data_IF_178383759709
#
_entry.id   IF_178383759709
#
_cell.length_a   1.000
_cell.length_b   1.000
_cell.length_c   1.000
_cell.angle_alpha   90.00
_cell.angle_beta   90.00
_cell.angle_gamma   90.00
#
_symmetry.space_group_name_H-M   'P 1'
#
loop_
_entity.id
_entity.type
_entity.pdbx_description
1 polymer ?
#
# COMPACT_ATOMS: atom_id res chain seq x y z
N UNK A 1 17.63 -20.17 48.68
CA UNK A 1 18.26 -19.05 48.88
C UNK A 1 16.73 -18.07 47.82
N UNK A 2 16.21 -17.35 48.88
CA UNK A 2 15.41 -16.77 47.90
C UNK A 2 16.11 -15.16 47.55
N UNK A 3 16.79 -14.69 46.54
CA UNK A 3 17.16 -13.61 45.87
C UNK A 3 16.59 -12.53 46.49
N UNK A 4 17.67 -11.44 46.99
CA UNK A 4 17.30 -10.58 47.91
C UNK A 4 16.45 -9.36 46.21
N UNK A 5 15.39 -8.47 46.88
CA UNK A 5 15.02 -7.23 45.76
C UNK A 5 16.25 -6.90 44.71
N UNK A 6 16.89 -6.87 45.32
CA UNK A 6 18.15 -6.07 44.86
C UNK A 6 19.03 -7.08 44.17
N UNK A 7 19.13 -8.47 44.50
CA UNK A 7 19.92 -9.24 43.77
C UNK A 7 19.01 -9.54 42.43
N UNK A 8 17.29 -10.00 42.46
CA UNK A 8 16.49 -9.64 41.41
C UNK A 8 16.50 -8.82 40.70
N UNK A 9 16.83 -7.74 40.66
CA UNK A 9 16.74 -6.87 39.93
C UNK A 9 18.15 -6.34 39.12
N UNK A 10 19.31 -7.02 39.48
CA UNK A 10 20.79 -7.15 39.00
C UNK A 10 20.62 -8.57 38.30
N UNK A 11 19.60 -9.09 38.43
CA UNK A 11 19.97 -10.54 37.61
C UNK A 11 18.66 -10.02 36.11
N UNK A 12 17.89 -8.94 36.02
CA UNK A 12 17.46 -8.50 35.00
C UNK A 12 18.57 -8.60 33.82
N UNK A 13 18.94 -9.02 32.78
CA UNK A 13 19.93 -9.27 32.25
C UNK A 13 19.77 -7.77 31.28
N UNK A 14 20.65 -6.86 31.82
CA UNK A 14 20.83 -5.22 30.94
C UNK A 14 21.11 -5.64 29.48
N UNK A 15 21.37 -6.55 28.58
CA UNK A 15 20.90 -7.10 27.18
C UNK A 15 19.86 -7.47 26.85
N UNK A 16 19.00 -8.00 27.64
CA UNK A 16 17.70 -9.13 26.95
C UNK A 16 16.61 -8.33 26.22
N UNK A 17 16.30 -7.45 26.15
CA UNK A 17 16.10 -6.47 24.91
C UNK A 17 17.02 -6.10 24.42
N UNK A 18 17.80 -7.14 23.14
CA UNK A 18 18.53 -6.57 22.41
C UNK A 18 17.69 -5.06 21.15
N UNK A 19 18.61 -4.46 20.88
CA UNK A 19 18.15 -3.17 20.05
C UNK A 19 16.67 -4.08 18.68
N UNK A 20 17.05 -4.69 18.40
CA UNK A 20 16.34 -6.48 17.37
C UNK A 20 15.22 -6.65 18.23
N UNK A 21 14.63 -6.53 19.33
CA UNK A 21 13.70 -6.91 19.79
C UNK A 21 12.59 -5.36 20.41
N UNK A 22 13.23 -4.16 20.68
CA UNK A 22 12.44 -2.74 20.82
C UNK A 22 12.55 -2.10 18.95
N UNK A 23 12.67 -2.23 17.90
CA UNK A 23 12.61 -1.80 16.69
C UNK A 23 11.05 -1.54 16.39
N UNK A 24 10.53 -0.70 16.67
CA UNK A 24 9.49 -0.58 16.07
C UNK A 24 9.16 -0.61 14.28
N UNK A 25 8.04 -1.32 14.03
CA UNK A 25 7.96 -1.69 12.77
C UNK A 25 8.46 -0.28 11.88
N UNK A 26 8.98 -0.74 10.81
CA UNK A 26 9.10 0.46 9.58
C UNK A 26 7.84 1.20 9.45
N UNK A 27 7.13 1.62 10.08
CA UNK A 27 5.63 1.79 9.24
C UNK A 27 6.09 2.94 8.35
N UNK A 28 5.36 3.12 7.24
CA UNK A 28 5.53 4.16 6.41
C UNK A 28 4.68 4.37 5.75
N UNK A 29 4.61 6.05 5.51
CA UNK A 29 3.39 6.53 4.44
C UNK A 29 4.13 7.16 3.51
N UNK A 30 3.78 7.53 1.93
CA UNK A 30 4.38 7.75 0.78
C UNK A 30 2.88 8.42 -0.17
N UNK A 31 3.76 9.13 -0.99
CA UNK A 31 3.40 9.96 -2.32
C UNK A 31 3.65 8.95 -3.31
N UNK A 32 4.60 8.14 -3.19
CA UNK A 32 4.83 7.61 -4.05
C UNK A 32 3.64 6.79 -5.17
N UNK A 33 3.40 6.63 -6.08
CA UNK A 33 2.45 6.03 -6.77
C UNK A 33 2.84 5.41 -7.65
N UNK A 34 2.23 3.86 -7.13
CA UNK A 34 2.57 2.73 -8.55
C UNK A 34 1.56 2.42 -9.61
N UNK A 35 1.94 2.10 -10.50
CA UNK A 35 0.62 1.86 -11.95
C UNK A 35 1.32 0.99 -12.88
N UNK A 36 0.46 0.58 -13.56
CA UNK A 36 0.98 -0.93 -14.29
C UNK A 36 0.05 -0.51 -15.74
N UNK A 37 0.71 -0.76 -16.71
CA UNK A 37 0.61 -0.64 -18.48
C UNK A 37 0.37 -2.10 -19.17
N UNK A 38 0.94 -2.63 -18.85
CA UNK A 38 1.07 -4.05 -19.60
C UNK A 38 1.17 -5.28 -18.53
N UNK A 39 1.30 -6.46 -18.87
CA UNK A 39 1.12 -7.42 -17.69
C UNK A 39 1.89 -7.55 -17.30
N UNK A 40 3.41 -7.47 -17.11
CA UNK A 40 5.15 -7.98 -16.53
C UNK A 40 5.66 -6.76 -16.63
N UNK A 41 4.91 -5.39 -16.64
CA UNK A 41 5.95 -4.51 -15.74
C UNK A 41 4.56 -3.27 -14.79
N UNK A 42 5.37 -3.22 -13.22
CA UNK A 42 4.98 -2.15 -12.33
C UNK A 42 5.78 -0.80 -12.70
N UNK A 43 5.53 0.20 -12.41
CA UNK A 43 6.29 1.39 -12.35
C UNK A 43 5.58 2.20 -11.00
N UNK A 44 6.56 3.46 -10.88
CA UNK A 44 6.46 4.08 -10.14
C UNK A 44 6.63 5.40 -10.11
N UNK A 45 6.33 6.37 -9.93
CA UNK A 45 6.87 7.71 -9.57
C UNK A 45 7.69 7.77 -8.98
N UNK A 46 8.73 9.18 -8.98
CA UNK A 46 9.62 9.70 -7.59
C UNK A 46 8.40 10.11 -6.94
N UNK A 47 9.03 10.05 -5.15
CA UNK A 47 8.51 10.54 -3.90
C UNK A 47 9.29 10.31 -2.57
N UNK A 48 8.84 10.23 -1.65
CA UNK A 48 9.43 9.86 -0.32
C UNK A 48 8.41 9.27 0.85
N UNK A 49 9.36 8.66 1.52
CA UNK A 49 9.07 7.61 2.68
C UNK A 49 9.30 8.41 4.17
N UNK A 50 7.71 8.48 4.33
CA UNK A 50 7.38 8.99 6.10
C UNK A 50 7.69 8.07 7.06
N UNK A 51 8.56 8.27 7.60
CA UNK A 51 8.29 7.34 8.69
C UNK A 51 7.92 7.31 10.21
N UNK A 52 7.18 6.75 10.49
CA UNK A 52 6.59 6.83 11.73
C UNK A 52 7.26 7.81 13.03
N UNK A 53 8.64 7.21 12.88
CA UNK A 53 9.82 8.34 13.82
C UNK A 53 10.08 9.66 13.57
N UNK A 54 9.28 9.74 12.70
CA UNK A 54 9.93 11.21 12.35
C UNK A 54 10.28 11.90 11.05
N UNK A 55 11.13 10.99 10.71
CA UNK A 55 12.64 11.02 9.77
C UNK A 55 12.04 10.56 8.50
N UNK A 56 12.26 10.58 7.13
CA UNK A 56 11.94 10.72 5.91
C UNK A 56 13.22 10.00 4.86
N UNK A 57 12.80 9.11 4.26
CA UNK A 57 13.64 8.45 3.49
C UNK A 57 14.71 9.24 2.49
N UNK A 58 14.87 10.74 2.24
CA UNK A 58 14.93 11.73 1.06
C UNK A 58 13.74 11.09 0.07
N UNK A 59 13.93 12.19 -1.27
CA UNK A 59 13.37 11.58 -2.49
C UNK A 59 13.87 9.93 -2.66
N UNK A 60 13.56 9.56 -3.45
CA UNK A 60 13.70 7.78 -4.24
C UNK A 60 13.16 8.58 -5.73
N UNK A 61 13.18 8.34 -6.81
CA UNK A 61 13.45 8.47 -8.08
C UNK A 61 12.52 7.27 -8.72
N UNK A 62 11.91 7.65 -9.58
CA UNK A 62 10.75 6.79 -10.56
C UNK A 62 12.06 5.49 -10.66
N UNK A 63 11.01 5.04 -11.13
CA UNK A 63 11.28 3.28 -11.55
C UNK A 63 10.10 2.86 -12.24
N UNK A 64 10.78 1.02 -12.66
CA UNK A 64 9.78 0.05 -13.02
C UNK A 64 10.99 -1.04 -12.36
N UNK A 65 9.55 -2.36 -12.15
CA UNK A 65 10.29 -3.62 -12.39
C UNK A 65 11.10 -4.24 -13.33
N UNK A 66 11.23 -3.55 -14.49
CA UNK A 66 11.14 -4.14 -15.75
C UNK A 66 10.16 -5.15 -16.17
N UNK A 67 10.59 -6.01 -17.08
CA UNK A 67 9.59 -7.17 -17.53
C UNK A 67 9.73 -8.23 -16.55
N UNK A 68 9.09 -8.46 -15.35
CA UNK A 68 8.82 -9.70 -14.81
C UNK A 68 8.43 -10.87 -15.05
N UNK A 69 9.15 -12.09 -14.69
CA UNK A 69 9.02 -13.71 -15.13
C UNK A 69 8.72 -14.37 -13.74
N UNK A 70 8.09 -13.36 -12.47
CA UNK A 70 8.04 -14.34 -11.62
C UNK A 70 7.43 -12.91 -10.72
N UNK A 71 6.95 -13.12 -9.51
CA UNK A 71 6.65 -12.36 -8.11
C UNK A 71 7.82 -11.86 -7.68
N UNK A 72 7.92 -10.03 -7.75
CA UNK A 72 9.04 -9.39 -7.67
C UNK A 72 8.23 -8.37 -6.04
N UNK A 73 9.37 -8.05 -5.78
CA UNK A 73 9.06 -7.30 -4.40
C UNK A 73 10.08 -6.22 -4.73
N UNK A 74 8.80 -5.24 -4.47
CA UNK A 74 9.72 -4.12 -4.25
C UNK A 74 9.96 -3.05 -3.04
N UNK A 75 10.95 -3.28 -2.41
CA UNK A 75 11.69 -2.53 -1.10
C UNK A 75 12.27 -1.24 -0.89
N UNK A 76 12.30 -0.28 0.10
CA UNK A 76 13.42 0.72 0.46
C UNK A 76 14.22 0.07 1.01
N UNK A 77 15.73 0.41 0.61
CA UNK A 77 16.61 -0.30 1.51
C UNK A 77 17.45 1.06 2.31
N UNK A 78 17.41 1.59 3.61
CA UNK A 78 18.27 2.54 4.07
C UNK A 78 20.24 2.60 3.87
N UNK A 79 20.38 1.31 3.37
CA UNK A 79 21.95 1.71 2.87
C UNK A 79 21.78 1.74 0.78
N UNK A 80 21.15 1.69 0.42
CA UNK A 80 20.62 2.37 -1.09
C UNK A 80 19.45 3.19 -1.01
N UNK A 81 20.10 4.44 -0.77
CA UNK A 81 19.27 5.83 -0.93
C UNK A 81 19.36 6.46 -2.98
N UNK A 82 17.74 7.29 -2.29
CA UNK A 82 17.34 7.59 -4.11
C UNK A 82 17.03 6.37 -4.82
N UNK A 83 16.87 5.45 -4.56
CA UNK A 83 15.90 4.50 -5.52
C UNK A 83 15.61 3.03 -4.72
N UNK A 84 14.14 2.86 -5.00
CA UNK A 84 13.30 1.90 -4.87
C UNK A 84 13.97 0.46 -5.39
N UNK A 85 14.67 -1.16 -3.89
CA UNK A 85 15.22 -2.00 -5.07
C UNK A 85 13.98 -2.58 -5.07
N UNK A 86 14.21 -3.81 -6.19
CA UNK A 86 13.64 -5.26 -6.79
C UNK A 86 14.83 -6.30 -6.16
N UNK A 87 13.58 -7.28 -6.55
CA UNK A 87 14.12 -8.73 -6.08
C UNK A 87 13.06 -9.99 -6.14
N UNK A 88 13.43 -10.91 -6.23
CA UNK A 88 12.29 -12.18 -6.34
C UNK A 88 12.32 -13.07 -4.91
N UNK A 89 13.28 -12.32 -4.42
CA UNK A 89 13.32 -13.34 -2.82
C UNK A 89 12.94 -12.26 -1.68
N UNK A 90 11.49 -12.61 -0.91
CA UNK A 90 11.07 -12.07 0.22
C UNK A 90 12.05 -11.75 1.48
N UNK A 91 13.21 -12.68 1.42
CA UNK A 91 13.49 -12.41 2.75
C UNK A 91 14.82 -11.45 2.37
N UNK A 92 14.87 -10.76 1.18
CA UNK A 92 15.51 -9.38 0.91
C UNK A 92 15.18 -8.26 0.38
N UNK A 93 13.99 -8.61 0.97
CA UNK A 93 12.73 -7.41 0.86
C UNK A 93 12.28 -6.61 2.64
N UNK A 94 12.28 -7.73 3.03
CA UNK A 94 12.08 -7.28 4.72
C UNK A 94 13.59 -7.46 5.52
N UNK A 95 13.18 -6.72 6.18
CA UNK A 95 14.65 -6.56 7.55
C UNK A 95 14.83 -5.25 8.43
N UNK A 96 15.70 -5.61 8.91
CA UNK A 96 16.13 -4.17 10.09
C UNK A 96 16.66 -2.79 9.22
N UNK A 97 17.38 -3.12 8.18
CA UNK A 97 17.18 -1.87 6.74
C UNK A 97 16.60 -1.77 6.02
N UNK A 98 15.32 -2.63 5.63
CA UNK A 98 14.78 -2.80 4.81
C UNK A 98 13.30 -2.84 4.46
N UNK A 99 12.12 -1.90 4.42
CA UNK A 99 10.69 -2.25 4.09
C UNK A 99 10.14 -2.43 3.14
N UNK A 100 9.76 -3.48 2.68
CA UNK A 100 8.77 -3.98 1.74
C UNK A 100 7.38 -2.70 1.65
N UNK A 101 7.64 -2.42 0.66
CA UNK A 101 6.79 -1.15 -0.39
C UNK A 101 5.32 -1.67 -1.71
N UNK A 102 5.66 -2.96 -2.24
CA UNK A 102 4.73 -3.58 -2.96
C UNK A 102 5.23 -4.89 -2.96
N UNK A 103 4.36 -5.58 -4.01
CA UNK A 103 4.27 -7.34 -4.33
C UNK A 103 3.76 -7.19 -5.58
N UNK A 104 4.62 -7.22 -7.02
CA UNK A 104 4.05 -7.42 -8.06
C UNK A 104 4.36 -8.80 -8.76
N UNK A 105 2.85 -8.98 -9.04
CA UNK A 105 2.79 -10.27 -9.81
C UNK A 105 2.50 -10.20 -11.33
N UNK A 106 2.97 -11.39 -11.86
CA UNK A 106 2.33 -11.25 -13.41
C UNK A 106 0.70 -10.83 -13.22
N UNK A 107 0.74 -10.43 -14.93
CA UNK A 107 -1.05 -10.58 -14.98
C UNK A 107 -1.36 -11.40 -16.04
N UNK A 108 -2.28 -11.84 -16.20
CA UNK A 108 -2.93 -12.49 -17.26
C UNK A 108 -3.04 -11.96 -18.38
N UNK A 109 -2.77 -12.66 -19.72
CA UNK A 109 -2.73 -12.45 -21.11
C UNK A 109 -3.59 -11.34 -21.10
N UNK A 110 -3.29 -10.15 -22.09
CA UNK A 110 -4.12 -9.06 -22.28
C UNK A 110 -4.54 -8.40 -20.67
N UNK A 111 -3.82 -8.62 -20.06
CA UNK A 111 -4.66 -8.06 -18.69
C UNK A 111 -3.16 -7.10 -17.71
N UNK A 112 -3.15 -6.11 -16.86
CA UNK A 112 -2.28 -5.34 -16.37
C UNK A 112 -1.93 -6.10 -15.22
N UNK A 113 -0.24 -5.94 -15.20
CA UNK A 113 0.84 -6.75 -13.85
C UNK A 113 -0.10 -6.37 -12.43
N UNK A 114 -0.50 -7.17 -11.62
CA UNK A 114 -1.22 -7.20 -10.05
C UNK A 114 -0.36 -6.34 -9.18
N UNK A 115 -0.33 -5.13 -8.76
CA UNK A 115 0.56 -4.62 -7.88
C UNK A 115 -0.35 -4.60 -5.96
N UNK A 116 0.20 -4.96 -5.58
CA UNK A 116 -0.14 -5.24 -4.03
C UNK A 116 0.78 -4.30 -3.20
N UNK A 117 0.57 -2.93 -3.05
CA UNK A 117 1.12 -2.25 -1.83
C UNK A 117 0.84 -2.80 -0.61
N UNK A 118 1.75 -2.95 0.06
CA UNK A 118 2.09 -2.93 1.50
C UNK A 118 2.39 -1.68 2.61
N UNK A 119 1.93 -0.95 2.00
CA UNK A 119 2.50 0.47 3.26
C UNK A 119 1.33 0.79 3.12
N UNK A 120 0.55 1.28 4.16
CA UNK A 120 -0.63 1.79 4.17
C UNK A 120 -0.36 3.50 3.74
N UNK A 121 -0.76 3.73 2.97
CA UNK A 121 -1.32 4.52 2.00
C UNK A 121 -2.04 4.77 1.47
N UNK A 122 -3.54 5.62 1.59
CA UNK A 122 -4.66 5.63 1.25
C UNK A 122 -4.25 5.32 -0.65
N UNK A 123 -5.08 4.01 -1.01
CA UNK A 123 -4.62 3.65 -1.93
C UNK A 123 -5.31 4.25 -3.28
N UNK A 124 -4.63 5.26 -3.95
CA UNK A 124 -5.30 5.97 -5.12
C UNK A 124 -5.24 5.22 -6.18
N UNK A 125 -6.13 4.84 -6.54
CA UNK A 125 -5.99 4.17 -7.92
C UNK A 125 -7.19 4.86 -9.08
N UNK A 126 -6.97 5.16 -9.99
CA UNK A 126 -7.38 6.10 -11.47
C UNK A 126 -8.34 5.17 -11.99
N UNK A 127 -7.77 4.01 -12.17
CA UNK A 127 -9.04 2.76 -12.93
C UNK A 127 -9.01 1.61 -12.33
N UNK A 128 -10.53 0.85 -11.85
CA UNK A 128 -10.45 -0.13 -10.80
C UNK A 128 -11.30 -0.68 -12.01
N UNK A 129 -10.95 -1.67 -12.66
CA UNK A 129 -11.73 -3.10 -13.30
C UNK A 129 -12.57 -4.31 -12.11
N UNK A 130 -13.89 -4.14 -11.48
CA UNK A 130 -14.10 -5.18 -10.66
C UNK A 130 -15.27 -5.10 -10.48
N UNK A 131 -15.71 -6.33 -10.60
CA UNK A 131 -17.13 -7.37 -10.47
C UNK A 131 -18.07 -6.61 -9.13
N UNK A 132 -17.28 -6.77 -7.58
CA UNK A 132 -17.46 -5.95 -6.75
C UNK A 132 -16.70 -5.21 -6.06
N UNK A 133 -17.24 -3.87 -5.31
CA UNK A 133 -16.18 -3.01 -4.51
C UNK A 133 -17.26 -3.17 -3.10
N UNK A 134 -16.31 -3.36 -2.44
CA UNK A 134 -17.23 -3.22 -0.92
C UNK A 134 -16.26 -1.86 -0.35
N UNK A 135 -17.07 -0.82 -0.08
CA UNK A 135 -16.67 0.26 1.12
C UNK A 135 -17.47 0.88 2.06
N UNK A 136 -16.73 0.94 3.42
CA UNK A 136 -17.30 1.09 4.82
C UNK A 136 -18.19 2.79 4.49
N UNK A 137 -17.07 3.70 3.71
CA UNK A 137 -17.80 5.04 3.25
C UNK A 137 -17.21 5.32 1.91
N UNK A 138 -18.60 6.15 1.20
CA UNK A 138 -17.83 7.14 -0.10
C UNK A 138 -18.60 8.01 0.00
N UNK A 139 -17.43 9.34 -0.18
CA UNK A 139 -17.89 10.67 0.59
C UNK A 139 -18.40 11.46 -0.73
N UNK A 140 -18.36 10.67 -2.16
CA UNK A 140 -18.80 11.43 -3.32
C UNK A 140 -18.45 10.07 -3.92
N UNK A 141 -20.20 10.51 -4.77
CA UNK A 141 -20.15 9.24 -6.15
C UNK A 141 -20.42 9.69 -7.22
N UNK A 142 -19.35 10.16 -8.59
CA UNK A 142 -19.60 10.59 -9.95
C UNK A 142 -20.24 8.96 -10.64
N UNK A 143 -21.14 8.67 -10.99
CA UNK A 143 -21.07 7.48 -11.57
C UNK A 143 -22.03 7.62 -13.05
N UNK A 144 -21.43 6.95 -14.04
CA UNK A 144 -22.98 6.56 -15.00
C UNK A 144 -22.78 4.79 -15.46
N UNK A 145 -24.18 4.51 -14.39
CA UNK A 145 -24.84 3.18 -14.41
C UNK A 145 -25.58 3.09 -15.32
N UNK A 146 -26.07 1.92 -15.51
CA UNK A 146 -27.45 1.64 -16.20
C UNK A 146 -28.73 1.70 -15.11
N UNK A 147 -28.31 1.53 -13.82
CA UNK A 147 -29.28 1.09 -12.88
C UNK A 147 -28.22 1.43 -11.61
N UNK A 148 -28.98 2.05 -10.46
CA UNK A 148 -28.57 1.94 -9.27
C UNK A 148 -29.33 1.78 -8.53
N UNK A 149 -29.33 1.06 -7.59
CA UNK A 149 -30.52 0.34 -6.35
C UNK A 149 -29.62 1.00 -5.19
N UNK A 150 -30.67 1.56 -4.38
CA UNK A 150 -30.09 2.12 -3.38
C UNK A 150 -30.78 1.46 -1.95
N UNK A 151 -30.80 0.80 -0.98
CA UNK A 151 -31.39 0.01 0.03
C UNK A 151 -31.98 0.64 1.00
N UNK A 152 -30.95 1.95 1.56
CA UNK A 152 -32.19 3.00 2.42
C UNK A 152 -32.78 3.89 1.87
N UNK A 153 -31.97 5.01 1.95
CA UNK A 153 -32.05 6.21 1.53
C UNK A 153 -30.99 6.94 0.63
N UNK A 154 -31.92 7.80 -0.24
CA UNK A 154 -31.73 8.74 -1.03
C UNK A 154 -31.43 10.27 -0.16
N UNK A 155 -30.63 10.92 0.13
CA UNK A 155 -30.99 12.48 0.83
C UNK A 155 -30.45 13.53 -0.19
N UNK A 156 -30.72 14.13 -1.05
CA UNK A 156 -30.81 14.85 -1.65
C UNK A 156 -30.84 16.79 -1.10
N UNK A 157 -29.71 17.18 -1.57
CA UNK A 157 -29.48 18.20 -1.36
C UNK A 157 -30.72 19.80 -2.04
N UNK A 158 -29.97 20.10 -3.15
CA UNK A 158 -30.62 21.02 -3.57
C UNK A 158 -31.81 20.36 -5.22
N UNK A 159 -31.22 19.56 -5.69
CA UNK A 159 -31.84 19.47 -7.14
C UNK A 159 -31.30 17.63 -7.55
N UNK A 160 -32.80 17.42 -7.81
CA UNK A 160 -32.77 15.68 -8.81
C UNK A 160 -33.91 16.28 -10.39
N UNK A 161 -33.36 15.82 -10.94
CA UNK A 161 -33.98 15.59 -12.46
C UNK A 161 -34.28 14.13 -12.47
N UNK A 162 -35.58 13.76 -12.67
CA UNK A 162 -35.94 11.99 -13.00
C UNK A 162 -36.82 12.48 -14.39
N UNK A 163 -35.75 11.92 -14.84
CA UNK A 163 -36.43 11.80 -16.57
C UNK A 163 -37.10 10.66 -16.70
N UNK A 164 -38.53 10.57 -17.12
CA UNK A 164 -39.22 9.36 -17.30
C UNK A 164 -40.14 9.46 -19.02
N UNK A 165 -40.31 8.16 -20.13
CA UNK A 165 -40.44 8.45 -21.16
C UNK A 165 -41.94 7.58 -20.99
N UNK A 166 -42.72 8.65 -21.41
CA UNK A 166 -43.87 8.59 -21.85
C UNK A 166 -44.42 7.84 -23.07
N UNK A 167 -44.87 6.71 -23.01
CA UNK A 167 -44.79 5.80 -24.09
C UNK A 167 -46.18 6.54 -24.58
N UNK A 168 -45.69 6.76 -26.19
CA UNK A 168 -46.39 7.59 -27.00
C UNK A 168 -47.77 6.69 -27.39
N UNK A 169 -48.65 6.98 -27.16
CA UNK A 169 -50.15 6.39 -27.94
C UNK A 169 -50.16 6.28 -29.02
#
# INVERSE_FOLDING_TARGET
>A
PTMSPTEARNSVPLGSVGADSIIPPMNATTDITFSSTDNDTAAWTAGVLYFANGTDSGTMDAGSTGNIVATTYVYYDREKLGALQTTTNVSYATGISKLLIAIVELGASGKDCKITPTIAAGLTVTNITAKNINVDQLSALATNTGTLVVDETITIGDNILIGYQLGGF
#
